data_IF_672362713048
#
_entry.id   IF_672362713048
#
_cell.length_a   1.000
_cell.length_b   1.000
_cell.length_c   1.000
_cell.angle_alpha   90.00
_cell.angle_beta   90.00
_cell.angle_gamma   90.00
#
_symmetry.space_group_name_H-M   'P 1'
#
loop_
_entity.id
_entity.type
_entity.pdbx_description
1 polymer ?
#
# COMPACT_ATOMS: atom_id res chain seq x y z
N UNK A 1 7.97 26.25 2.37
CA UNK A 1 6.81 25.61 3.27
C UNK A 1 5.72 24.97 2.46
N UNK A 2 5.96 23.80 2.76
CA UNK A 2 5.41 22.41 2.50
C UNK A 2 4.33 22.42 1.90
N UNK A 3 4.99 21.69 0.41
CA UNK A 3 4.43 20.91 -0.73
C UNK A 3 3.76 19.53 -0.39
N UNK A 4 3.38 19.23 0.51
CA UNK A 4 2.80 17.80 1.20
C UNK A 4 1.48 17.73 0.18
N UNK A 5 1.97 17.07 -1.49
CA UNK A 5 0.88 17.06 -2.36
C UNK A 5 -0.27 15.98 -1.32
N UNK A 6 -1.21 15.89 -1.40
CA UNK A 6 -2.32 15.37 -0.75
C UNK A 6 -2.37 14.46 -1.57
N UNK A 7 -2.63 13.31 -0.84
CA UNK A 7 -3.07 11.97 -2.13
C UNK A 7 -4.33 11.33 -1.32
N UNK A 8 -5.21 10.87 -2.12
CA UNK A 8 -5.67 10.17 -1.59
C UNK A 8 -5.62 8.55 -2.25
N UNK A 9 -6.25 7.70 -1.64
CA UNK A 9 -5.73 6.32 -2.28
C UNK A 9 -6.79 6.03 -3.23
N UNK A 10 -6.12 5.55 -4.44
CA UNK A 10 -6.41 5.70 -5.66
C UNK A 10 -7.42 4.52 -6.10
N UNK A 11 -8.30 4.50 -6.86
CA UNK A 11 -9.02 3.84 -6.79
C UNK A 11 -8.28 3.15 -8.36
N UNK A 12 -8.76 1.75 -7.63
CA UNK A 12 -8.16 0.46 -7.98
C UNK A 12 -9.59 -0.63 -8.66
N UNK A 13 -9.35 -1.21 -9.48
CA UNK A 13 -10.32 -2.78 -9.92
C UNK A 13 -10.21 -3.96 -9.13
N UNK A 14 -10.70 -4.75 -8.20
CA UNK A 14 -10.19 -5.56 -7.99
C UNK A 14 -10.01 -6.64 -8.81
N UNK A 15 -9.02 -7.48 -8.48
CA UNK A 15 -8.80 -8.52 -8.80
C UNK A 15 -9.84 -9.77 -9.61
N UNK A 16 -10.32 -10.61 -10.04
CA UNK A 16 -11.19 -11.28 -10.22
C UNK A 16 -10.71 -12.66 -9.61
N UNK A 17 -9.28 -12.97 -9.30
CA UNK A 17 -9.14 -14.35 -8.17
C UNK A 17 -7.50 -13.62 -7.80
N UNK A 18 -7.74 -13.87 -6.52
CA UNK A 18 -7.07 -13.22 -5.45
C UNK A 18 -6.74 -13.97 -4.46
N UNK A 19 -5.44 -14.37 -3.80
CA UNK A 19 -5.39 -15.25 -2.51
C UNK A 19 -6.18 -15.13 -1.79
N UNK A 20 -6.49 -15.83 -0.57
CA UNK A 20 -7.67 -16.08 0.39
C UNK A 20 -7.45 -14.60 1.30
N UNK A 21 -8.22 -13.94 1.54
CA UNK A 21 -7.82 -13.15 2.82
C UNK A 21 -7.94 -13.81 3.93
N UNK A 22 -6.46 -13.72 4.73
CA UNK A 22 -6.40 -14.40 5.96
C UNK A 22 -4.83 -13.66 6.38
N UNK A 23 -4.52 -13.96 7.96
CA UNK A 23 -3.58 -13.08 8.54
C UNK A 23 -2.14 -13.70 7.80
N UNK A 24 -1.73 -15.07 7.38
CA UNK A 24 -0.57 -15.71 6.81
C UNK A 24 -0.32 -15.02 5.60
N UNK A 25 -1.26 -15.24 4.82
CA UNK A 25 -1.08 -14.58 3.28
C UNK A 25 -1.29 -13.07 3.31
N UNK A 26 -1.74 -12.65 4.22
CA UNK A 26 -1.10 -10.54 4.50
C UNK A 26 -0.01 -10.56 4.53
N UNK A 27 0.58 -11.22 5.44
CA UNK A 27 2.00 -11.12 5.86
C UNK A 27 2.92 -11.39 4.62
N UNK A 28 2.55 -13.04 3.70
CA UNK A 28 3.46 -13.74 3.00
C UNK A 28 3.15 -11.96 1.63
N UNK A 29 2.27 -11.59 1.60
CA UNK A 29 2.38 -10.85 0.60
C UNK A 29 3.19 -9.32 0.66
N UNK A 30 3.11 -8.98 2.19
CA UNK A 30 3.85 -7.76 2.91
C UNK A 30 5.09 -8.21 2.67
N UNK A 31 5.83 -9.11 2.83
CA UNK A 31 7.09 -9.81 2.85
C UNK A 31 7.39 -9.85 1.50
N UNK A 32 6.94 -10.52 0.74
CA UNK A 32 7.25 -10.85 -0.78
C UNK A 32 7.36 -9.56 -1.88
N UNK A 33 6.65 -9.00 -1.54
CA UNK A 33 6.37 -7.49 -2.51
C UNK A 33 6.37 -6.35 -1.89
N UNK A 34 6.73 -5.79 -0.83
CA UNK A 34 6.63 -4.98 -0.14
C UNK A 34 7.55 -4.84 1.04
N UNK A 35 8.34 -5.88 1.23
CA UNK A 35 9.74 -6.08 1.97
C UNK A 35 10.53 -4.92 1.77
N UNK A 36 12.06 -5.19 1.92
CA UNK A 36 13.45 -4.05 1.85
C UNK A 36 13.50 -4.20 0.46
N UNK A 37 13.72 -5.03 -0.39
CA UNK A 37 13.48 -4.87 -1.95
C UNK A 37 12.25 -4.82 -2.78
N UNK A 38 11.84 -3.89 -3.10
CA UNK A 38 10.80 -3.59 -4.25
C UNK A 38 10.83 -3.32 -5.53
N UNK A 39 9.86 -3.68 -6.59
CA UNK A 39 10.04 -3.39 -7.69
C UNK A 39 8.52 -2.59 -8.32
N UNK A 40 8.02 -1.83 -9.12
CA UNK A 40 6.80 -1.33 -9.39
C UNK A 40 6.04 -2.40 -9.80
N UNK A 41 6.76 -3.57 -10.50
CA UNK A 41 5.57 -4.66 -10.74
C UNK A 41 4.96 -5.37 -9.58
N UNK A 42 5.60 -5.55 -8.52
CA UNK A 42 5.75 -6.27 -7.73
C UNK A 42 4.78 -5.57 -6.31
N UNK A 43 4.59 -4.53 -6.21
CA UNK A 43 4.18 -3.13 -5.76
C UNK A 43 2.71 -2.94 -6.75
N UNK A 44 2.57 -3.18 -7.69
CA UNK A 44 1.11 -2.62 -8.36
C UNK A 44 0.31 -4.21 -8.02
N UNK A 45 0.95 -5.20 -8.49
CA UNK A 45 0.25 -6.76 -8.01
C UNK A 45 -0.16 -6.46 -6.69
N UNK A 46 0.63 -5.82 -5.41
CA UNK A 46 0.36 -5.76 -3.77
C UNK A 46 -0.88 -4.58 -3.87
N UNK A 47 -0.63 -3.61 -4.09
CA UNK A 47 -1.94 -2.68 -4.07
C UNK A 47 -3.39 -3.47 -4.88
N UNK A 48 -3.39 -4.08 -6.03
CA UNK A 48 -4.43 -4.71 -6.57
C UNK A 48 -5.00 -6.18 -5.72
N UNK A 49 -3.83 -6.65 -4.99
CA UNK A 49 -4.63 -7.79 -4.21
C UNK A 49 -4.88 -6.79 -2.69
N UNK A 50 -4.60 -6.15 -2.02
CA UNK A 50 -4.91 -5.30 -0.88
C UNK A 50 -6.18 -4.54 -1.62
N UNK A 51 -6.48 -3.77 -2.46
CA UNK A 51 -8.21 -3.91 -2.34
C UNK A 51 -8.88 -4.91 -2.59
N UNK A 52 -8.26 -5.60 -3.33
CA UNK A 52 -9.44 -7.21 -3.37
C UNK A 52 -10.12 -7.55 -2.03
N UNK A 53 -8.86 -7.69 -1.26
CA UNK A 53 -9.40 -7.63 0.30
C UNK A 53 -9.80 -6.97 0.47
N UNK A 54 -9.79 -5.39 0.81
CA UNK A 54 -10.43 -4.02 1.24
C UNK A 54 -11.86 -4.68 0.92
N UNK A 55 -12.39 -4.94 -0.49
CA UNK A 55 -13.64 -5.04 -0.70
C UNK A 55 -14.33 -6.31 -0.51
N UNK A 56 -14.12 -7.06 0.62
CA UNK A 56 -14.13 -8.30 0.96
C UNK A 56 -14.39 -8.28 2.47
N UNK A 57 -13.59 -7.47 3.42
CA UNK A 57 -14.09 -7.05 4.35
C UNK A 57 -15.84 -6.07 4.46
N UNK A 58 -16.01 -7.46 5.56
CA UNK A 58 -16.84 -7.31 6.50
C UNK A 58 -16.83 -5.90 7.52
N UNK A 59 -17.98 -4.99 7.84
CA UNK A 59 -17.91 -4.27 8.96
C UNK A 59 -17.16 -4.92 10.37
N UNK A 60 -16.23 -4.13 11.08
CA UNK A 60 -15.68 -5.20 11.99
C UNK A 60 -16.75 -4.95 13.49
N UNK A 61 -17.15 -5.95 14.02
CA UNK A 61 -17.50 -6.55 14.99
C UNK A 61 -16.71 -7.04 16.52
N UNK A 62 -16.09 -7.54 16.32
CA UNK A 62 -14.66 -7.95 17.14
C UNK A 62 -13.56 -7.34 17.35
N UNK A 63 -12.21 -7.45 18.39
CA UNK A 63 -11.23 -6.61 18.37
C UNK A 63 -10.27 -7.47 17.07
N UNK A 64 -10.49 -8.98 16.30
CA UNK A 64 -9.91 -9.60 15.63
C UNK A 64 -10.20 -8.46 14.15
N UNK A 65 -11.62 -8.69 13.74
CA UNK A 65 -11.86 -8.09 12.81
C UNK A 65 -11.28 -6.72 12.43
N UNK A 66 -11.63 -5.80 13.26
CA UNK A 66 -10.79 -4.20 13.51
C UNK A 66 -9.42 -4.72 12.79
N UNK A 67 -8.41 -5.21 14.06
CA UNK A 67 -7.22 -5.40 13.66
C UNK A 67 -7.24 -6.07 12.16
N UNK A 68 -7.25 -7.10 11.87
CA UNK A 68 -7.57 -7.41 10.32
C UNK A 68 -7.91 -6.41 9.31
N UNK A 69 -9.09 -5.71 10.04
CA UNK A 69 -9.05 -3.78 8.46
C UNK A 69 -8.22 -3.31 8.91
N UNK A 70 -7.64 -2.81 9.88
CA UNK A 70 -6.33 -2.37 9.79
C UNK A 70 -5.34 -2.62 9.39
N UNK A 71 -4.54 -3.96 9.48
CA UNK A 71 -3.47 -4.31 8.81
C UNK A 71 -3.68 -3.83 7.44
N UNK A 72 -5.55 -4.72 6.61
CA UNK A 72 -5.32 -4.36 5.02
C UNK A 72 -5.24 -3.32 4.96
N UNK A 73 -5.35 -1.58 5.71
CA UNK A 73 -5.73 -0.51 5.20
C UNK A 73 -3.95 -0.22 5.52
N UNK A 74 -3.27 -0.70 6.55
CA UNK A 74 -2.31 0.34 6.42
C UNK A 74 -1.21 -0.85 5.41
N UNK A 75 -1.35 -1.84 5.48
CA UNK A 75 -0.76 -2.66 4.22
C UNK A 75 -1.32 -1.79 2.63
N UNK A 76 -1.78 -1.48 2.50
CA UNK A 76 -2.56 -0.65 1.11
C UNK A 76 -1.84 0.72 1.49
N UNK A 77 -1.98 1.48 2.40
CA UNK A 77 -0.89 2.84 2.34
C UNK A 77 0.25 2.76 2.23
N UNK A 78 0.94 1.73 2.95
CA UNK A 78 2.28 1.52 2.73
C UNK A 78 2.58 1.07 1.28
N UNK A 79 2.10 0.39 0.41
CA UNK A 79 2.12 -0.55 -1.01
C UNK A 79 2.11 1.03 -1.87
N UNK A 80 1.05 1.55 -1.55
CA UNK A 80 0.81 2.92 -2.82
C UNK A 80 1.50 3.90 -2.32
N UNK A 81 2.10 4.13 -1.30
CA UNK A 81 3.38 5.19 -1.01
C UNK A 81 4.33 4.82 -1.64
N UNK A 82 4.50 3.57 -1.60
CA UNK A 82 6.17 2.80 -1.86
C UNK A 82 5.79 2.96 -3.35
N UNK A 83 4.62 2.72 -4.18
CA UNK A 83 4.34 2.87 -5.57
C UNK A 83 4.84 4.15 -6.05
N UNK A 84 4.33 5.13 -5.48
CA UNK A 84 4.29 6.25 -5.80
C UNK A 84 5.54 6.58 -5.33
N UNK A 85 6.20 6.53 -5.02
CA UNK A 85 7.79 6.92 -4.71
C UNK A 85 8.44 6.35 -5.73
N UNK A 86 8.87 7.13 -6.99
CA UNK A 86 9.76 6.34 -7.39
C UNK A 86 11.26 7.04 -7.14
N UNK A 87 11.93 6.61 -6.22
CA UNK A 87 13.07 6.63 -6.02
C UNK A 87 13.89 5.16 -5.23
N UNK A 88 14.82 5.37 -4.70
CA UNK A 88 15.18 4.52 -3.20
C UNK A 88 15.73 5.72 -2.66
N UNK A 89 15.83 5.47 -1.19
CA UNK A 89 16.20 6.19 0.32
C UNK A 89 16.08 5.58 1.08
N UNK A 90 16.95 5.11 1.83
CA UNK A 90 17.37 4.99 3.30
C UNK A 90 16.73 3.54 3.08
N UNK A 91 15.41 2.71 4.20
CA UNK A 91 14.76 1.65 4.03
C UNK A 91 13.99 1.94 3.35
N UNK A 92 13.64 2.41 2.07
CA UNK A 92 12.90 2.28 0.78
C UNK A 92 13.74 2.17 -0.16
N UNK A 93 13.91 0.87 -1.23
CA UNK A 93 14.76 0.73 -1.75
C UNK A 93 13.79 0.02 -3.30
N UNK A 94 13.89 0.28 -4.65
CA UNK A 94 13.36 0.11 -5.74
C UNK A 94 14.37 -0.23 -6.34
N UNK A 95 14.20 -1.68 -6.82
CA UNK A 95 15.13 -2.20 -7.71
C UNK A 95 15.00 -1.51 -9.46
N UNK A 96 13.81 -0.55 -9.68
CA UNK A 96 13.32 -0.02 -10.91
C UNK A 96 13.97 1.63 -10.93
N UNK A 97 13.94 1.91 -9.39
CA UNK A 97 14.58 2.98 -9.28
C UNK A 97 15.62 3.35 -8.38
N UNK A 98 16.73 2.61 -8.76
CA UNK A 98 17.68 2.48 -7.83
C UNK A 98 18.58 3.56 -7.00
N UNK A 99 18.37 4.97 -7.52
CA UNK A 99 19.00 6.40 -7.43
C UNK A 99 18.13 6.84 -6.29
N UNK A 100 18.34 7.65 -5.18
CA UNK A 100 17.71 9.07 -4.70
C UNK A 100 17.03 10.15 -6.05
N UNK A 101 16.30 10.60 -6.00
CA UNK A 101 16.12 11.95 -6.76
C UNK A 101 15.61 13.50 -5.50
N UNK A 102 16.27 14.35 -5.99
CA UNK A 102 15.85 15.37 -5.13
C UNK A 102 14.32 15.88 -5.20
N UNK A 103 13.58 15.77 -6.63
CA UNK A 103 11.84 15.61 -6.45
C UNK A 103 11.75 14.78 -5.34
N UNK A 104 12.03 13.78 -4.50
CA UNK A 104 11.71 12.98 -3.56
C UNK A 104 11.52 13.06 -2.10
N UNK A 105 12.46 14.19 -1.81
CA UNK A 105 13.18 14.81 -0.36
C UNK A 105 11.73 15.43 -0.02
N UNK A 106 10.59 14.89 0.27
CA UNK A 106 9.44 15.79 0.79
C UNK A 106 8.83 14.18 1.26
N UNK A 107 7.70 14.97 2.26
CA UNK A 107 7.06 13.66 3.13
C UNK A 107 5.54 13.21 1.93
N UNK A 108 5.27 12.02 1.76
CA UNK A 108 3.89 11.53 0.91
C UNK A 108 2.75 11.67 2.20
N UNK A 109 1.64 12.21 1.80
CA UNK A 109 0.74 12.31 3.02
C UNK A 109 -0.60 11.35 2.06
N UNK A 110 -0.79 10.75 2.85
CA UNK A 110 -2.71 10.60 2.68
C UNK A 110 -3.53 11.16 3.50
N UNK A 111 -4.67 11.52 2.67
CA UNK A 111 -5.50 11.65 3.53
C UNK A 111 -7.10 11.45 2.78
N UNK A 112 -7.71 10.95 3.63
CA UNK A 112 -9.34 10.44 3.37
C UNK A 112 -10.15 11.62 3.20
N UNK A 113 -10.30 11.74 1.96
CA UNK A 113 -11.93 12.32 1.19
C UNK A 113 -13.01 12.29 2.11
N UNK A 114 -13.11 13.03 3.14
CA UNK A 114 -14.36 13.24 3.43
C UNK A 114 -15.55 13.92 2.79
N UNK A 115 -16.57 13.30 2.25
CA UNK A 115 -17.57 13.73 1.68
C UNK A 115 -18.24 14.55 3.09
N UNK A 116 -18.60 15.88 2.84
CA UNK A 116 -19.78 15.98 3.47
C UNK A 116 -21.27 15.69 3.44
#
# INVERSE_FOLDING_TARGET
SDTSYLHSLPKRKPLSNAPPLNLPNLQSLMWDKVGIIRSGEGLEEAANILVTWQGLLSQPSDRLSYELNNLVLCGRLVTEAALLRTESRGAHFRTDFPQTSPEWQRHIVFRKNVTK
#
